data_IF_610557309697
#
_entry.id   IF_610557309697
#
_cell.length_a   1.000
_cell.length_b   1.000
_cell.length_c   1.000
_cell.angle_alpha   90.00
_cell.angle_beta   90.00
_cell.angle_gamma   90.00
#
_symmetry.space_group_name_H-M   'P 1'
#
loop_
_entity.id
_entity.type
_entity.pdbx_description
1 polymer ?
#
# COMPACT_ATOMS: atom_id res chain seq x y z
N UNK A 1 -3.69 8.39 11.63
CA UNK A 1 -3.16 9.76 11.96
C UNK A 1 -3.32 10.15 13.57
N UNK A 2 -2.29 10.37 14.29
CA UNK A 2 -1.98 11.15 15.81
C UNK A 2 -2.67 12.36 15.68
N UNK A 3 -2.10 13.69 14.89
CA UNK A 3 -1.95 15.05 14.95
C UNK A 3 -3.16 15.17 13.82
N UNK A 4 -3.87 16.41 14.14
CA UNK A 4 -4.33 17.24 12.88
C UNK A 4 -3.30 17.80 12.40
N UNK A 5 -3.43 17.79 11.01
CA UNK A 5 -2.71 18.86 10.33
C UNK A 5 -2.84 20.17 9.75
N UNK A 6 -4.12 20.70 10.37
CA UNK A 6 -4.60 22.01 10.22
C UNK A 6 -4.25 22.65 11.60
N UNK A 7 -3.89 22.35 12.69
CA UNK A 7 -3.92 22.93 14.10
C UNK A 7 -3.21 22.16 15.33
N UNK A 8 -2.49 20.89 14.68
CA UNK A 8 -1.72 20.10 14.87
C UNK A 8 -2.08 19.89 16.85
N UNK A 9 -3.29 19.68 17.07
CA UNK A 9 -3.59 19.31 18.07
C UNK A 9 -3.68 17.63 18.11
N UNK A 10 -3.58 17.04 18.92
CA UNK A 10 -3.91 15.39 19.05
C UNK A 10 -5.39 14.99 18.81
N UNK A 11 -5.50 13.77 18.13
CA UNK A 11 -6.75 13.37 17.64
C UNK A 11 -6.19 12.01 17.92
N UNK A 12 -6.90 11.53 19.16
CA UNK A 12 -6.83 10.60 19.84
C UNK A 12 -7.79 9.37 19.16
N UNK A 13 -7.54 9.43 17.82
CA UNK A 13 -8.63 8.01 16.95
C UNK A 13 -9.91 9.14 16.38
N UNK A 14 -10.12 10.15 16.80
CA UNK A 14 -10.94 10.62 16.63
C UNK A 14 -11.12 10.90 14.80
N UNK A 15 -12.42 11.12 13.95
CA UNK A 15 -12.24 11.69 13.05
C UNK A 15 -12.94 13.25 12.69
N UNK A 16 -12.87 13.84 13.19
CA UNK A 16 -13.36 15.13 13.99
C UNK A 16 -12.23 15.77 14.17
N UNK A 17 -11.45 17.05 14.29
CA UNK A 17 -10.92 17.84 15.59
C UNK A 17 -11.55 18.20 16.47
N UNK A 18 -11.28 18.33 17.43
CA UNK A 18 -11.88 18.89 18.90
C UNK A 18 -12.20 20.55 18.63
N UNK A 19 -10.51 20.74 17.95
CA UNK A 19 -9.98 21.93 18.10
C UNK A 19 -10.42 22.99 16.83
N UNK A 20 -10.19 22.77 15.54
CA UNK A 20 -10.49 23.40 14.54
C UNK A 20 -11.88 23.28 13.85
N UNK A 21 -12.51 21.65 14.10
CA UNK A 21 -13.49 21.42 13.74
C UNK A 21 -13.44 20.70 11.84
N UNK A 22 -12.27 20.81 11.95
CA UNK A 22 -12.01 20.14 10.39
C UNK A 22 -12.46 18.07 10.30
N UNK A 23 -13.45 18.16 9.30
CA UNK A 23 -13.41 16.65 9.60
C UNK A 23 -12.17 15.92 8.73
N UNK A 24 -11.88 14.87 8.94
CA UNK A 24 -11.46 13.75 8.44
C UNK A 24 -11.81 12.86 7.99
N UNK A 25 -13.52 12.18 8.34
CA UNK A 25 -13.68 11.13 8.17
C UNK A 25 -13.77 10.55 6.85
N UNK A 26 -13.80 11.43 5.62
CA UNK A 26 -13.46 11.24 4.05
C UNK A 26 -11.81 10.35 4.14
N UNK A 27 -11.15 10.88 4.65
CA UNK A 27 -9.32 10.41 4.93
C UNK A 27 -9.46 8.99 5.47
N UNK A 28 -10.15 8.72 6.52
CA UNK A 28 -10.33 7.90 7.30
C UNK A 28 -10.81 6.65 6.66
N UNK A 29 -12.33 6.91 6.13
CA UNK A 29 -12.49 5.97 5.26
C UNK A 29 -11.98 5.51 3.68
N UNK A 30 -11.58 6.30 3.78
CA UNK A 30 -10.32 5.73 2.58
C UNK A 30 -9.04 5.19 2.78
N UNK A 31 -9.02 5.22 3.93
CA UNK A 31 -7.52 4.16 4.62
C UNK A 31 -8.11 2.97 4.83
N UNK A 32 -9.91 2.69 5.87
CA UNK A 32 -10.40 1.93 5.45
C UNK A 32 -10.76 1.22 4.11
N UNK A 33 -11.15 1.73 3.47
CA UNK A 33 -10.99 0.83 1.93
C UNK A 33 -9.91 0.27 1.46
N UNK A 34 -8.59 1.21 1.65
CA UNK A 34 -7.54 0.58 0.50
C UNK A 34 -7.09 -0.64 2.04
N UNK A 35 -7.46 -0.91 3.17
CA UNK A 35 -6.91 -1.52 4.04
C UNK A 35 -7.97 -2.82 3.61
N UNK A 36 -8.94 -2.80 2.79
CA UNK A 36 -10.31 -3.72 2.69
C UNK A 36 -10.01 -4.55 1.90
N UNK A 37 -9.26 -3.58 0.84
CA UNK A 37 -9.40 -4.51 -0.48
C UNK A 37 -7.47 -5.08 -0.28
N UNK A 38 -6.77 -4.69 0.45
CA UNK A 38 -5.56 -5.14 0.54
C UNK A 38 -5.82 -6.91 1.05
N UNK A 39 -6.38 -6.70 1.97
CA UNK A 39 -7.11 -7.83 2.42
C UNK A 39 -7.50 -8.71 1.18
N UNK A 40 -8.37 -8.19 0.46
CA UNK A 40 -8.96 -8.54 -0.62
C UNK A 40 -8.70 -9.81 -1.86
N UNK A 41 -7.36 -8.67 -1.78
CA UNK A 41 -6.09 -9.15 -2.91
C UNK A 41 -5.27 -10.51 -2.28
N UNK A 42 -5.06 -10.28 -0.77
CA UNK A 42 -4.02 -11.20 -0.10
C UNK A 42 -4.89 -12.85 -0.07
N UNK A 43 -6.66 -12.47 -0.12
CA UNK A 43 -7.26 -13.59 0.32
C UNK A 43 -7.29 -14.52 -1.00
N UNK A 44 -7.50 -13.47 -2.36
CA UNK A 44 -7.36 -13.68 -3.56
C UNK A 44 -6.17 -14.27 -4.33
N UNK A 45 -5.20 -14.24 -3.87
CA UNK A 45 -3.73 -14.61 -4.00
C UNK A 45 -3.69 -16.47 -3.14
N UNK A 46 -4.16 -16.60 -2.13
CA UNK A 46 -4.28 -17.37 -1.50
C UNK A 46 -5.52 -18.82 -2.17
N UNK A 47 -5.88 -18.33 -2.47
CA UNK A 47 -7.39 -18.82 -3.65
C UNK A 47 -6.98 -19.02 -5.07
N UNK A 48 -5.95 -18.95 -5.60
CA UNK A 48 -5.38 -18.93 -6.43
C UNK A 48 -6.11 -17.92 -7.96
N UNK A 49 -7.11 -16.64 -7.26
CA UNK A 49 -7.61 -16.43 -8.01
C UNK A 49 -7.06 -14.66 -8.54
N UNK A 50 -5.95 -14.82 -9.51
CA UNK A 50 -5.07 -14.05 -9.66
C UNK A 50 -5.70 -12.57 -10.70
N UNK A 51 -7.18 -13.04 -10.94
CA UNK A 51 -7.35 -11.94 -11.86
C UNK A 51 -7.83 -10.67 -10.77
N UNK A 52 -8.73 -11.81 -9.53
CA UNK A 52 -9.19 -10.83 -8.22
C UNK A 52 -8.50 -10.09 -7.91
N UNK A 53 -7.33 -10.86 -7.15
CA UNK A 53 -5.90 -9.99 -7.03
C UNK A 53 -5.61 -9.01 -7.39
N UNK A 54 -5.72 -9.16 -8.93
CA UNK A 54 -5.25 -7.94 -9.91
C UNK A 54 -5.85 -7.12 -9.38
N UNK A 55 -7.10 -6.82 -9.66
CA UNK A 55 -8.37 -5.89 -9.26
C UNK A 55 -8.10 -5.09 -8.01
N UNK A 56 -8.23 -5.97 -6.75
CA UNK A 56 -8.12 -6.01 -5.86
C UNK A 56 -6.63 -4.63 -5.60
N UNK A 57 -5.58 -5.40 -5.76
CA UNK A 57 -4.40 -4.63 -5.64
C UNK A 57 -4.58 -3.53 -6.25
N UNK A 58 -4.51 -3.09 -7.53
CA UNK A 58 -4.89 -1.96 -8.20
C UNK A 58 -5.85 -1.33 -7.26
N UNK A 59 -7.27 -1.59 -7.22
CA UNK A 59 -7.90 -0.28 -6.10
C UNK A 59 -7.34 -0.30 -5.03
N UNK A 60 -6.66 -0.69 -3.95
CA UNK A 60 -5.60 -0.51 -2.83
C UNK A 60 -4.77 0.54 -3.25
N UNK A 61 -3.91 -0.28 -4.39
CA UNK A 61 -2.75 0.85 -4.67
C UNK A 61 -3.13 2.23 -5.07
N UNK A 62 -4.75 2.38 -5.72
CA UNK A 62 -5.38 3.83 -6.24
C UNK A 62 -5.68 4.58 -5.11
N UNK A 63 -6.06 4.28 -4.14
CA UNK A 63 -6.81 4.98 -2.50
C UNK A 63 -5.84 5.38 -2.04
N UNK A 64 -4.46 4.42 -1.98
CA UNK A 64 -3.25 4.73 -1.22
C UNK A 64 -2.33 4.43 -1.70
N UNK A 65 -1.23 4.96 -2.23
CA UNK A 65 -0.32 4.69 -2.88
C UNK A 65 0.81 4.50 -1.82
N UNK A 66 1.21 3.77 -1.17
CA UNK A 66 2.57 2.83 -0.43
C UNK A 66 3.39 2.31 -0.98
N UNK A 67 4.79 1.79 -0.54
CA UNK A 67 5.65 0.95 -1.31
C UNK A 67 5.45 -0.28 -1.22
N UNK A 68 4.34 -0.73 -0.17
CA UNK A 68 3.83 -2.27 -0.30
C UNK A 68 2.81 -2.13 -0.75
N UNK A 69 1.63 -1.32 -1.00
CA UNK A 69 0.51 -1.79 -2.85
C UNK A 69 1.41 -1.51 -3.45
N UNK A 70 2.26 -0.87 -4.10
CA UNK A 70 2.82 -0.98 -5.14
C UNK A 70 3.30 -2.17 -5.47
N UNK A 71 4.05 -3.14 -4.33
CA UNK A 71 4.83 -4.36 -4.45
C UNK A 71 3.76 -5.01 -5.05
N UNK A 72 2.59 -5.53 -4.06
CA UNK A 72 1.06 -6.28 -4.08
C UNK A 72 0.28 -6.03 -5.67
N UNK A 73 0.38 -4.61 -5.93
CA UNK A 73 -0.08 -4.80 -7.53
C UNK A 73 0.98 -5.35 -8.46
N UNK A 74 2.31 -5.31 -8.42
CA UNK A 74 3.20 -5.84 -9.38
C UNK A 74 3.40 -7.14 -9.83
N UNK A 75 3.24 -7.57 -8.10
CA UNK A 75 3.38 -9.26 -7.84
C UNK A 75 2.15 -9.16 -8.81
N UNK A 76 0.51 -8.72 -8.24
CA UNK A 76 -0.67 -9.40 -9.26
C UNK A 76 -0.64 -9.05 -10.44
N UNK A 77 0.09 -8.03 -10.86
CA UNK A 77 0.00 -7.95 -12.59
C UNK A 77 1.23 -8.77 -13.40
N UNK A 78 1.94 -9.34 -12.38
CA UNK A 78 3.19 -10.73 -13.32
C UNK A 78 2.49 -11.92 -12.93
N UNK A 79 1.93 -12.22 -11.80
CA UNK A 79 0.79 -13.43 -11.75
C UNK A 79 -0.55 -13.36 -12.60
N UNK A 80 -1.01 -12.17 -13.27
CA UNK A 80 -2.17 -12.48 -13.76
C UNK A 80 -1.32 -12.20 -15.41
N UNK A 81 -0.36 -12.05 -15.36
CA UNK A 81 -0.15 -12.11 -17.25
C UNK A 81 0.37 -10.67 -17.28
N UNK A 82 0.37 -9.34 -16.98
CA UNK A 82 0.23 -8.30 -17.28
C UNK A 82 1.87 -7.76 -17.04
N UNK A 83 2.62 -8.14 -17.82
CA UNK A 83 3.56 -8.19 -17.56
C UNK A 83 4.69 -6.24 -18.05
N UNK A 84 3.76 -5.93 -18.53
CA UNK A 84 3.97 -4.14 -19.00
C UNK A 84 4.01 -3.75 -18.33
N UNK A 85 2.06 -3.80 -17.15
CA UNK A 85 2.09 -2.94 -15.63
C UNK A 85 3.18 -3.54 -14.75
N UNK A 86 3.68 -4.75 -14.78
CA UNK A 86 4.38 -5.19 -13.68
C UNK A 86 5.82 -4.92 -13.40
N UNK A 87 6.18 -4.54 -14.57
CA UNK A 87 7.87 -3.46 -15.12
C UNK A 87 7.47 -1.94 -14.77
N UNK A 88 6.12 -1.56 -14.47
CA UNK A 88 6.49 -0.20 -14.55
C UNK A 88 6.18 -0.06 -12.92
N UNK A 89 5.29 -1.14 -12.54
CA UNK A 89 5.19 -1.00 -11.17
C UNK A 89 6.31 -0.86 -10.64
N UNK A 90 6.90 -2.26 -10.83
CA UNK A 90 8.32 -2.31 -10.53
C UNK A 90 9.24 -0.98 -10.32
N UNK A 91 9.40 -0.74 -11.30
CA UNK A 91 10.00 0.74 -11.50
C UNK A 91 9.97 1.58 -10.32
N UNK A 92 8.62 1.89 -10.39
CA UNK A 92 7.87 3.09 -9.64
C UNK A 92 8.30 2.59 -8.11
N UNK A 93 8.42 1.63 -7.91
CA UNK A 93 8.56 0.45 -6.42
C UNK A 93 10.33 0.98 -5.96
N UNK A 94 11.03 0.48 -7.23
CA UNK A 94 12.61 1.03 -7.57
C UNK A 94 13.08 2.20 -7.14
N UNK A 95 12.49 3.17 -7.75
CA UNK A 95 12.58 4.89 -8.08
C UNK A 95 12.22 5.35 -6.43
N UNK A 96 11.55 4.50 -5.65
CA UNK A 96 10.91 5.12 -4.68
C UNK A 96 11.98 5.14 -3.54
N UNK A 97 12.95 3.91 -3.45
CA UNK A 97 13.92 3.35 -2.60
C UNK A 97 15.16 4.68 -2.70
N UNK A 98 14.90 5.83 -1.61
CA UNK A 98 16.22 5.95 -1.22
C UNK A 98 16.78 4.85 -1.09
N UNK A 99 18.25 4.64 -1.50
CA UNK A 99 19.55 3.94 -1.06
C UNK A 99 19.75 3.91 0.95
N UNK A 100 18.76 3.27 1.53
CA UNK A 100 18.83 3.40 3.02
C UNK A 100 18.35 2.00 3.13
N UNK A 101 19.46 0.96 3.16
CA UNK A 101 19.79 -0.13 3.64
C UNK A 101 19.99 -1.24 2.53
N UNK A 102 21.39 -1.22 2.48
CA UNK A 102 21.94 -1.89 1.39
C UNK A 102 21.67 -3.96 1.94
N UNK A 103 20.44 -4.34 0.90
CA UNK A 103 20.67 -5.87 0.87
C UNK A 103 21.81 -6.27 1.72
N UNK A 104 21.59 -6.43 2.98
CA UNK A 104 23.21 -6.72 3.59
C UNK A 104 23.03 -8.49 2.85
N UNK A 105 24.41 -8.71 1.80
CA UNK A 105 24.63 -9.98 1.57
C UNK A 105 25.47 -10.65 2.48
N UNK A 106 24.40 -10.86 3.48
CA UNK A 106 24.46 -11.92 4.84
C UNK A 106 25.61 -12.92 3.85
N UNK A 107 26.84 -12.84 3.21
CA UNK A 107 27.85 -14.02 2.85
C UNK A 107 27.33 -15.23 2.90
N UNK A 108 26.79 -16.35 2.43
CA UNK A 108 26.76 -17.73 2.18
C UNK A 108 27.96 -17.25 2.11
N UNK A 109 28.75 -18.23 3.31
CA UNK A 109 30.07 -18.79 3.55
C UNK A 109 29.23 -20.44 3.97
N UNK A 110 29.70 -21.12 2.85
CA UNK A 110 29.79 -22.06 3.17
C UNK A 110 31.27 -22.71 3.65
N UNK A 111 31.34 -23.61 5.05
CA UNK A 111 32.33 -24.08 5.39
C UNK A 111 32.31 -25.23 4.80
#
# INVERSE_FOLDING_TARGET
MEKCPTCHADLKGETRCRRCKTDFSRVADTELKAKFHRLAAIKAYRSGHFKEMHRHAGRSFSLRRTPDSGLLFACAALLSGDYGLAVKLWKLHNGVRRVDIPFAQSKFRVK
#
